data_IF_550125380906
#
_entry.id   IF_550125380906
#
_cell.length_a   1.000
_cell.length_b   1.000
_cell.length_c   1.000
_cell.angle_alpha   90.00
_cell.angle_beta   90.00
_cell.angle_gamma   90.00
#
_symmetry.space_group_name_H-M   'P 1'
#
loop_
_entity.id
_entity.type
_entity.pdbx_description
1 polymer ?
#
# COMPACT_ATOMS: atom_id res chain seq x y z
N UNK A 1 -16.67 -32.61 -2.23
CA UNK A 1 -16.41 -31.53 -1.36
C UNK A 1 -17.95 -30.36 -1.68
N UNK A 2 -18.52 -29.80 -0.27
CA UNK A 2 -19.66 -29.19 -1.12
C UNK A 2 -19.14 -27.92 -1.09
N UNK A 3 -19.95 -27.16 -2.21
CA UNK A 3 -19.30 -26.03 -3.11
C UNK A 3 -19.92 -24.61 -2.35
N UNK A 4 -20.43 -25.05 -1.18
CA UNK A 4 -20.14 -24.00 0.04
C UNK A 4 -19.39 -23.97 0.63
N UNK A 5 -18.65 -25.27 1.27
CA UNK A 5 -17.20 -25.34 2.12
C UNK A 5 -16.14 -24.23 1.98
N UNK A 6 -16.11 -24.60 0.04
CA UNK A 6 -15.18 -24.38 -0.74
C UNK A 6 -15.45 -22.59 -1.16
N UNK A 7 -16.50 -22.16 -0.87
CA UNK A 7 -16.65 -20.70 -1.10
C UNK A 7 -16.28 -20.02 -0.13
N UNK A 8 -16.65 -20.64 0.91
CA UNK A 8 -16.20 -19.77 3.06
C UNK A 8 -15.07 -19.89 2.65
N UNK A 9 -14.29 -20.90 2.75
CA UNK A 9 -12.91 -20.72 3.27
C UNK A 9 -12.07 -19.74 1.68
N UNK A 10 -12.28 -19.38 0.43
CA UNK A 10 -12.04 -18.47 -0.60
C UNK A 10 -12.21 -17.28 -0.37
N UNK A 11 -13.31 -16.66 0.14
CA UNK A 11 -13.83 -15.55 0.18
C UNK A 11 -13.04 -15.00 1.33
N UNK A 12 -12.92 -16.08 2.65
CA UNK A 12 -12.15 -15.47 4.02
C UNK A 12 -10.75 -15.16 3.03
N UNK A 13 -9.79 -15.97 2.27
CA UNK A 13 -8.00 -15.98 1.71
C UNK A 13 -8.22 -14.34 0.77
N UNK A 14 -9.72 -14.70 0.35
CA UNK A 14 -9.98 -13.30 -0.37
C UNK A 14 -9.56 -12.04 0.01
N UNK A 15 -10.42 -11.69 0.98
CA UNK A 15 -10.07 -10.85 2.23
C UNK A 15 -8.64 -10.57 2.80
N UNK A 16 -8.59 -11.82 3.32
CA UNK A 16 -6.99 -11.71 3.96
C UNK A 16 -5.98 -10.94 2.83
N UNK A 17 -6.03 -11.19 1.24
CA UNK A 17 -5.38 -10.70 0.59
C UNK A 17 -5.49 -9.24 -0.16
N UNK A 18 -6.46 -9.15 0.06
CA UNK A 18 -7.12 -8.26 -0.50
C UNK A 18 -7.67 -6.61 0.34
N UNK A 19 -8.48 -7.39 1.25
CA UNK A 19 -8.69 -6.63 2.44
C UNK A 19 -10.48 -5.87 2.45
N UNK A 20 -10.80 -6.70 1.00
CA UNK A 20 -12.10 -6.36 0.77
C UNK A 20 -12.68 -7.11 1.58
N UNK A 21 -14.39 -6.32 1.57
CA UNK A 21 -15.29 -6.96 2.37
C UNK A 21 -16.11 -8.31 1.91
N UNK A 22 -15.66 -9.37 3.08
CA UNK A 22 -16.56 -10.94 3.06
C UNK A 22 -17.49 -10.86 2.02
N UNK A 23 -18.84 -10.51 1.90
CA UNK A 23 -19.36 -10.65 0.98
C UNK A 23 -19.31 -10.33 -0.47
N UNK A 24 -18.53 -9.38 -0.72
CA UNK A 24 -17.89 -8.97 -2.18
C UNK A 24 -17.11 -9.69 -2.17
N UNK A 25 -16.62 -10.68 -1.94
CA UNK A 25 -15.54 -11.73 -1.75
C UNK A 25 -16.53 -12.93 -1.99
N UNK A 26 -17.38 -12.86 -1.68
CA UNK A 26 -17.92 -14.33 -1.65
C UNK A 26 -18.93 -13.96 -3.19
N UNK A 27 -19.84 -13.09 -3.42
CA UNK A 27 -20.13 -12.83 -4.85
C UNK A 27 -19.41 -13.18 -6.12
N UNK A 28 -18.05 -12.19 -6.05
CA UNK A 28 -17.22 -12.57 -7.16
C UNK A 28 -16.60 -13.92 -7.03
N UNK A 29 -16.53 -14.85 -6.52
CA UNK A 29 -15.89 -16.10 -6.11
C UNK A 29 -17.03 -17.25 -6.62
N UNK A 30 -18.29 -16.79 -6.55
CA UNK A 30 -19.55 -17.86 -7.08
C UNK A 30 -19.86 -17.11 -8.15
N UNK A 31 -19.90 -16.01 -8.85
CA UNK A 31 -19.88 -15.23 -10.48
C UNK A 31 -18.79 -16.30 -11.16
N UNK A 32 -17.57 -16.41 -10.59
CA UNK A 32 -16.23 -17.13 -12.07
C UNK A 32 -16.55 -18.48 -12.25
N UNK A 33 -16.32 -18.39 -13.25
CA UNK A 33 -16.26 -19.86 -13.97
C UNK A 33 -14.90 -20.42 -13.85
N UNK A 34 -14.01 -19.63 -14.02
CA UNK A 34 -12.37 -20.15 -14.16
C UNK A 34 -12.24 -19.35 -12.62
N UNK A 35 -11.33 -19.91 -11.92
CA UNK A 35 -10.81 -20.24 -10.33
C UNK A 35 -9.47 -19.24 -10.74
N UNK A 36 -9.49 -17.87 -10.94
CA UNK A 36 -8.31 -16.66 -10.74
C UNK A 36 -9.20 -15.84 -9.87
N UNK A 37 -8.26 -15.78 -8.43
CA UNK A 37 -9.59 -15.04 -7.43
C UNK A 37 -8.32 -13.81 -7.52
N UNK A 38 -7.33 -13.57 -7.88
CA UNK A 38 -6.57 -12.16 -8.09
C UNK A 38 -6.25 -12.22 -9.49
N UNK A 39 -7.14 -11.88 -10.94
CA UNK A 39 -6.11 -11.57 -11.79
C UNK A 39 -4.80 -10.48 -11.61
N UNK A 40 -4.05 -10.84 -13.13
CA UNK A 40 -2.98 -9.80 -12.83
C UNK A 40 -3.77 -8.58 -14.07
N UNK A 41 -3.54 -7.36 -13.51
CA UNK A 41 -3.59 -6.73 -14.41
C UNK A 41 -2.76 -6.66 -16.04
N UNK A 42 -2.88 -6.01 -16.82
CA UNK A 42 -1.53 -5.72 -17.98
C UNK A 42 -2.28 -4.57 -18.45
N UNK A 43 -0.53 -4.39 -19.35
CA UNK A 43 -0.56 -2.78 -20.08
C UNK A 43 -0.57 -1.52 -19.06
N UNK A 44 -1.46 -0.29 -19.86
CA UNK A 44 -1.58 0.66 -18.67
C UNK A 44 -2.45 0.63 -17.71
N UNK A 45 -3.24 -0.32 -17.48
CA UNK A 45 -4.02 -0.75 -15.99
C UNK A 45 -2.62 -1.30 -15.00
N UNK A 46 -1.96 -1.82 -15.15
CA UNK A 46 -0.55 -2.46 -14.77
C UNK A 46 0.54 -1.67 -14.13
N UNK A 47 0.86 -0.64 -15.80
CA UNK A 47 1.44 0.79 -14.99
C UNK A 47 0.27 1.94 -13.83
N UNK A 48 -0.62 2.11 -14.06
CA UNK A 48 -1.41 2.66 -13.28
C UNK A 48 -1.84 2.48 -11.50
N UNK A 49 -1.52 1.23 -11.41
CA UNK A 49 -1.67 0.41 -10.27
C UNK A 49 0.04 -0.04 -9.84
N UNK A 50 0.93 0.50 -10.38
CA UNK A 50 2.22 0.33 -10.02
C UNK A 50 2.54 1.51 -9.55
N UNK A 51 1.81 2.78 -10.52
CA UNK A 51 2.09 4.02 -10.21
C UNK A 51 1.69 4.45 -8.53
N UNK A 52 -0.10 4.01 -8.49
CA UNK A 52 -0.52 4.09 -7.32
C UNK A 52 0.21 3.74 -6.08
N UNK A 53 0.67 2.40 -5.97
CA UNK A 53 1.12 1.35 -5.09
C UNK A 53 2.39 2.76 -4.72
N UNK A 54 3.47 3.03 -5.54
CA UNK A 54 4.53 3.26 -5.82
C UNK A 54 4.13 4.92 -5.03
N UNK A 55 3.43 5.51 -4.93
CA UNK A 55 3.26 7.18 -4.41
C UNK A 55 2.19 7.25 -3.85
N UNK A 56 1.24 6.41 -3.25
CA UNK A 56 0.35 6.47 -2.18
C UNK A 56 1.02 6.23 -0.87
N UNK A 57 1.87 5.21 -0.90
CA UNK A 57 2.17 4.86 0.14
C UNK A 57 3.66 5.65 0.76
N UNK A 58 4.26 6.04 -0.79
CA UNK A 58 5.48 6.98 -0.32
C UNK A 58 5.64 7.67 0.95
N UNK A 59 6.73 7.63 1.61
CA UNK A 59 7.29 8.76 2.81
C UNK A 59 7.53 7.92 3.67
N UNK A 60 7.63 9.24 5.26
CA UNK A 60 7.46 9.01 6.46
C UNK A 60 6.64 9.22 7.37
N UNK A 61 5.43 8.34 7.52
CA UNK A 61 3.99 8.78 8.00
C UNK A 61 3.85 7.69 8.56
N UNK A 62 2.69 7.72 9.52
CA UNK A 62 2.38 6.81 10.15
C UNK A 62 0.60 6.37 9.94
N UNK A 63 0.32 5.23 9.77
CA UNK A 63 -1.07 4.73 9.14
C UNK A 63 -1.58 3.48 9.91
N UNK A 64 -3.52 3.39 9.54
CA UNK A 64 -3.91 2.45 10.15
C UNK A 64 -3.67 1.02 9.70
N UNK A 65 -3.24 0.94 8.17
CA UNK A 65 -3.15 0.09 7.28
C UNK A 65 -1.63 0.09 6.60
N UNK A 66 -1.33 -1.05 6.20
CA UNK A 66 0.22 -1.05 5.09
C UNK A 66 -0.12 0.28 4.11
N UNK A 67 1.09 0.58 4.13
CA UNK A 67 0.93 2.45 3.18
C UNK A 67 -0.52 3.19 3.57
N UNK A 68 -1.31 3.30 3.82
CA UNK A 68 -2.69 4.14 3.98
C UNK A 68 -3.71 3.42 3.78
N UNK A 69 -3.35 1.98 3.03
CA UNK A 69 -4.14 1.54 2.38
C UNK A 69 -5.13 0.58 2.99
N UNK A 70 -6.24 0.57 3.10
CA UNK A 70 -6.86 -0.41 4.14
C UNK A 70 -7.21 -1.36 3.34
N UNK A 71 -7.41 -1.37 1.75
CA UNK A 71 -7.55 -2.65 0.73
C UNK A 71 -7.82 -2.56 -0.36
N UNK A 72 -8.24 -3.21 -1.36
CA UNK A 72 -8.51 -3.31 -2.86
C UNK A 72 -9.51 -3.87 -2.88
N UNK A 73 -10.28 -3.31 -4.49
CA UNK A 73 -11.20 -4.28 -5.02
C UNK A 73 -11.23 -4.39 -6.54
N UNK A 74 -11.14 -5.67 -6.84
CA UNK A 74 -11.38 -5.44 -8.77
C UNK A 74 -12.48 -5.11 -8.68
N UNK A 75 -12.54 -4.40 -10.02
CA UNK A 75 -14.14 -4.09 -11.07
C UNK A 75 -13.81 -3.84 -12.51
N UNK A 76 -14.90 -4.04 -12.85
CA UNK A 76 -14.77 -4.25 -14.60
C UNK A 76 -14.06 -3.30 -15.15
N UNK A 77 -13.78 -2.40 -14.76
CA UNK A 77 -13.45 -1.10 -15.34
C UNK A 77 -11.81 -0.87 -14.64
N UNK A 78 -11.32 -1.55 -13.61
CA UNK A 78 -9.52 -1.76 -13.00
C UNK A 78 -9.89 -1.85 -11.75
N UNK A 79 -9.35 -0.96 -10.88
CA UNK A 79 -9.37 -1.00 -9.85
C UNK A 79 -9.77 -0.26 -8.41
N UNK A 80 -10.48 -0.52 -7.18
CA UNK A 80 -10.76 0.05 -6.05
C UNK A 80 -9.78 0.36 -5.04
N UNK A 81 -9.33 1.49 -4.62
CA UNK A 81 -8.22 1.24 -3.95
C UNK A 81 -9.06 2.05 -2.37
N UNK A 82 -9.34 1.44 -1.28
CA UNK A 82 -9.88 2.00 0.18
C UNK A 82 -8.43 2.70 1.10
N UNK A 83 -8.73 4.07 1.25
CA UNK A 83 -7.49 4.85 1.76
C UNK A 83 -7.86 4.50 3.39
N UNK A 84 -7.03 4.60 4.04
CA UNK A 84 -7.25 5.31 5.94
C UNK A 84 -7.78 6.18 5.55
N UNK A 85 -8.54 6.89 6.92
CA UNK A 85 -8.95 8.30 7.00
C UNK A 85 -8.08 9.41 7.16
N UNK A 86 -6.92 8.70 7.84
CA UNK A 86 -5.89 9.61 8.59
C UNK A 86 -4.54 9.37 8.13
N UNK A 87 -3.34 9.88 8.24
CA UNK A 87 -2.37 10.06 8.34
C UNK A 87 -1.69 10.65 9.36
N UNK A 88 -0.58 10.56 10.15
CA UNK A 88 0.27 11.40 11.27
C UNK A 88 1.57 11.19 10.12
N UNK A 89 2.09 12.32 10.23
CA UNK A 89 3.59 12.35 9.82
C UNK A 89 4.85 12.23 10.87
N UNK A 90 5.93 12.40 10.60
CA UNK A 90 7.14 11.93 11.56
C UNK A 90 7.21 13.73 12.43
N UNK A 91 6.61 14.71 11.82
CA UNK A 91 6.57 16.23 12.42
C UNK A 91 5.03 16.24 13.35
N UNK A 92 4.11 14.80 13.68
CA UNK A 92 3.23 14.81 14.61
C UNK A 92 2.00 15.45 13.80
N UNK A 93 1.95 16.27 12.57
CA UNK A 93 0.94 17.07 12.14
C UNK A 93 0.13 15.35 11.86
N UNK A 94 -1.59 15.17 12.13
CA UNK A 94 -2.16 14.44 11.33
C UNK A 94 -3.04 15.42 10.59
N UNK A 95 -3.61 15.03 9.05
CA UNK A 95 -4.23 15.30 7.89
C UNK A 95 -4.68 13.91 7.38
N UNK A 96 -6.04 14.58 6.65
CA UNK A 96 -6.56 13.41 5.73
C UNK A 96 -5.57 12.90 5.25
N UNK A 97 -6.05 11.11 4.56
CA UNK A 97 -5.12 10.38 3.56
C UNK A 97 -6.08 10.70 2.31
N UNK A 98 -6.62 11.17 2.22
CA UNK A 98 -6.70 11.50 0.51
C UNK A 98 -5.82 13.09 -0.04
N UNK A 99 -5.82 14.18 1.39
CA UNK A 99 -4.76 14.99 0.80
C UNK A 99 -3.57 14.47 0.83
N UNK A 100 -2.54 13.44 1.80
CA UNK A 100 -1.63 12.89 1.10
C UNK A 100 -0.97 12.24 0.05
N UNK A 101 -2.55 11.46 -0.71
CA UNK A 101 -2.28 10.90 -1.54
C UNK A 101 -2.23 11.73 -2.44
N UNK A 102 -2.95 13.02 -2.70
CA UNK A 102 -3.06 13.80 -3.69
C UNK A 102 -1.35 14.48 -3.51
N UNK A 103 -1.04 14.76 -2.63
CA UNK A 103 0.00 15.22 -2.40
C UNK A 103 1.12 14.38 -3.37
N UNK A 104 0.89 13.32 -2.88
CA UNK A 104 2.39 12.27 -3.32
C UNK A 104 2.18 11.55 -4.75
N UNK A 105 1.09 11.18 -4.97
CA UNK A 105 0.35 10.53 -6.42
C UNK A 105 0.43 11.23 -6.97
N UNK A 106 -0.45 13.07 -7.52
CA UNK A 106 -0.46 13.96 -8.47
C UNK A 106 0.63 14.42 -8.73
N UNK A 107 0.67 14.51 -10.07
CA UNK A 107 1.95 15.10 -10.84
C UNK A 107 1.89 16.54 -10.93
N UNK A 108 2.83 17.13 -10.05
CA UNK A 108 3.20 18.42 -10.17
C UNK A 108 4.20 18.71 -10.57
N UNK A 109 4.51 20.32 -11.41
CA UNK A 109 5.96 20.45 -12.55
C UNK A 109 6.31 21.87 -11.46
N UNK A 110 7.77 21.48 -11.44
CA UNK A 110 8.50 23.00 -11.08
C UNK A 110 8.97 23.87 -12.37
N UNK A 111 9.01 24.79 -12.39
CA UNK A 111 8.99 25.53 -13.85
C UNK A 111 10.69 25.38 -13.79
N UNK A 112 10.86 24.27 -15.07
CA UNK A 112 12.29 24.20 -15.47
C UNK A 112 13.48 23.13 -14.70
N UNK A 113 12.53 22.58 -13.80
CA UNK A 113 13.11 21.99 -13.33
C UNK A 113 12.83 20.15 -13.36
N UNK A 114 11.80 19.56 -12.75
CA UNK A 114 11.53 18.05 -12.20
C UNK A 114 10.11 18.36 -12.74
N UNK A 115 9.59 16.91 -12.89
CA UNK A 115 8.01 16.44 -12.38
C UNK A 115 8.14 15.88 -11.36
N UNK A 116 7.27 16.08 -10.46
CA UNK A 116 7.17 15.44 -8.96
C UNK A 116 5.46 14.68 -9.04
N UNK A 117 5.42 13.65 -8.04
CA UNK A 117 4.21 12.29 -8.49
C UNK A 117 4.31 11.62 -9.61
N UNK A 118 3.56 10.73 -10.01
CA UNK A 118 3.15 9.79 -11.11
C UNK A 118 3.12 10.92 -12.33
N UNK A 119 3.99 11.01 -13.00
CA UNK A 119 4.05 11.36 -14.54
C UNK A 119 3.17 10.57 -15.46
N UNK A 120 2.15 11.27 -16.00
CA UNK A 120 1.61 11.27 -17.38
C UNK A 120 -0.06 10.64 -16.48
N UNK A 121 -0.14 10.66 -15.78
CA UNK A 121 -1.81 10.89 -14.53
C UNK A 121 -2.56 11.72 -14.67
N UNK A 122 -3.24 11.36 -14.44
CA UNK A 122 -4.75 12.13 -15.10
C UNK A 122 -5.50 11.90 -13.67
N UNK A 123 -6.50 13.04 -13.20
CA UNK A 123 -6.89 12.94 -11.74
C UNK A 123 -8.51 13.70 -11.96
N UNK A 124 -9.73 13.10 -11.93
CA UNK A 124 -10.99 13.85 -11.95
C UNK A 124 -11.94 12.99 -10.43
N UNK A 125 -13.01 13.92 -10.13
CA UNK A 125 -13.65 14.10 -9.52
C UNK A 125 -14.84 13.51 -9.56
N UNK A 126 -14.98 12.12 -8.76
CA UNK A 126 -16.32 11.11 -9.14
C UNK A 126 -17.51 11.27 -8.06
N UNK A 127 -17.13 11.84 -7.35
CA UNK A 127 -17.91 11.64 -6.23
C UNK A 127 -17.26 12.37 -4.77
N UNK A 128 -17.47 13.11 -3.78
CA UNK A 128 -17.15 13.78 -2.43
C UNK A 128 -15.90 12.59 -2.29
N UNK A 129 -16.20 11.27 -2.21
CA UNK A 129 -15.43 9.81 -1.43
C UNK A 129 -14.80 9.43 -2.78
N UNK A 130 -14.77 9.47 -4.09
CA UNK A 130 -14.08 9.08 -5.09
C UNK A 130 -13.37 9.78 -6.17
N UNK A 131 -11.84 9.87 -5.84
CA UNK A 131 -11.19 10.26 -6.73
C UNK A 131 -10.78 9.66 -8.29
N UNK A 132 -11.19 9.59 -9.43
CA UNK A 132 -10.73 8.89 -10.65
C UNK A 132 -9.18 8.90 -10.92
N UNK A 133 -8.51 8.10 -10.97
CA UNK A 133 -7.04 8.50 -11.66
C UNK A 133 -7.18 7.47 -12.88
N UNK A 134 -6.59 7.98 -13.66
CA UNK A 134 -6.23 7.36 -15.24
C UNK A 134 -4.62 8.07 -16.03
N UNK A 135 -4.48 6.79 -16.70
CA UNK A 135 -3.20 7.31 -17.35
C UNK A 135 -3.77 8.22 -18.73
N UNK A 136 -2.79 9.07 -19.26
CA UNK A 136 -2.78 9.22 -20.48
C UNK A 136 -2.84 8.53 -21.72
N UNK A 137 -1.66 7.40 -21.71
CA UNK A 137 -2.00 6.76 -22.75
C UNK A 137 -3.06 5.42 -22.63
N UNK A 138 -3.68 5.43 -22.30
CA UNK A 138 -5.02 3.91 -21.72
C UNK A 138 -5.98 4.57 -21.02
N UNK A 139 -6.84 3.53 -21.49
CA UNK A 139 -8.45 3.50 -20.61
C UNK A 139 -8.40 3.12 -19.38
N UNK A 140 -7.59 2.39 -18.98
CA UNK A 140 -7.39 2.10 -17.31
C UNK A 140 -7.91 2.91 -16.25
N UNK A 141 -8.62 2.60 -14.75
CA UNK A 141 -8.87 3.53 -14.25
C UNK A 141 -8.50 2.32 -13.27
N UNK A 142 -8.03 3.56 -12.12
CA UNK A 142 -7.96 3.23 -10.55
C UNK A 142 -8.70 4.11 -9.91
N UNK A 143 -9.44 4.03 -8.47
CA UNK A 143 -10.44 4.91 -8.12
C UNK A 143 -9.76 4.88 -6.76
N UNK A 144 -9.70 6.26 -6.21
CA UNK A 144 -9.32 5.85 -4.48
C UNK A 144 -10.24 6.95 -4.09
N UNK A 145 -10.96 5.81 -2.78
CA UNK A 145 -11.74 6.20 -2.29
C UNK A 145 -11.30 6.65 -0.64
N UNK A 146 -11.80 7.60 -0.35
CA UNK A 146 -11.34 7.97 1.09
C UNK A 146 -12.34 7.20 1.88
N UNK A 147 -12.24 6.85 3.24
CA UNK A 147 -12.39 6.55 4.28
C UNK A 147 -13.50 7.82 4.26
N UNK A 148 -15.03 7.57 4.59
CA UNK A 148 -16.04 8.19 5.31
C UNK A 148 -15.88 8.46 6.72
N UNK A 149 -15.20 9.17 7.84
CA UNK A 149 -15.05 9.14 9.02
C UNK A 149 -16.70 9.49 9.43
N UNK A 150 -17.00 8.83 10.63
CA UNK A 150 -18.25 9.19 11.44
C UNK A 150 -17.84 10.95 11.86
N UNK A 151 -16.94 11.93 11.59
CA UNK A 151 -17.26 12.93 11.63
C UNK A 151 -17.47 14.22 10.72
N UNK A 152 -18.65 14.42 10.26
CA UNK A 152 -19.35 15.17 9.16
C UNK A 152 -18.69 16.45 8.86
N UNK A 153 -17.93 17.02 9.99
CA UNK A 153 -16.90 18.61 9.48
C UNK A 153 -15.65 18.24 9.40
N UNK A 154 -15.07 16.77 8.95
CA UNK A 154 -14.32 16.22 8.51
C UNK A 154 -14.00 15.45 7.36
N UNK A 155 -14.97 15.51 6.71
CA UNK A 155 -15.61 14.46 5.59
C UNK A 155 -14.57 14.59 4.44
N UNK A 156 -13.86 13.34 4.21
CA UNK A 156 -13.06 13.77 2.53
C UNK A 156 -13.12 13.87 1.71
N UNK A 157 -13.55 15.16 1.30
CA UNK A 157 -14.57 15.37 0.71
C UNK A 157 -13.46 16.19 -0.95
N UNK A 158 -12.97 14.89 -1.63
CA UNK A 158 -12.00 15.02 -2.84
C UNK A 158 -11.91 16.52 -3.77
N UNK A 159 -13.28 16.86 -4.47
CA UNK A 159 -13.55 18.24 -4.47
C UNK A 159 -12.74 19.58 -3.48
N UNK A 160 -12.88 19.23 -2.55
CA UNK A 160 -12.20 20.35 -1.12
C UNK A 160 -10.74 19.88 -1.15
N UNK A 161 -11.14 19.15 -1.22
CA UNK A 161 -9.15 18.33 -1.29
C UNK A 161 -8.37 18.78 -2.38
N UNK A 162 -8.65 18.71 -3.58
CA UNK A 162 -8.18 18.93 -5.18
C UNK A 162 -8.00 20.31 -5.01
N UNK A 163 -9.22 20.89 -4.70
CA UNK A 163 -9.22 23.01 -4.77
C UNK A 163 -8.31 23.14 -4.17
N UNK A 164 -7.93 23.23 -2.75
CA UNK A 164 -7.15 23.05 -1.58
C UNK A 164 -5.87 23.24 -2.21
N UNK A 165 -5.58 22.06 -3.06
CA UNK A 165 -3.72 21.41 -3.29
C UNK A 165 -3.76 22.31 -4.26
N UNK A 166 -4.69 23.06 -5.14
CA UNK A 166 -4.44 23.80 -6.12
C UNK A 166 -4.16 25.08 -5.88
N UNK A 167 -4.52 25.85 -5.28
CA UNK A 167 -4.24 26.97 -4.59
C UNK A 167 -3.04 27.06 -3.98
N UNK A 168 -2.68 25.93 -3.05
CA UNK A 168 -1.51 25.91 -2.25
C UNK A 168 -0.42 25.68 -3.02
N UNK A 169 -0.70 25.21 -4.51
CA UNK A 169 0.71 24.90 -5.40
C UNK A 169 0.81 25.87 -5.93
N UNK A 170 -0.35 26.90 -6.39
CA UNK A 170 0.06 27.71 -7.17
C UNK A 170 0.37 29.31 -6.62
N UNK A 171 -0.34 29.54 -5.07
CA UNK A 171 0.16 30.47 -4.37
C UNK A 171 1.25 30.78 -3.21
N UNK A 172 1.60 29.71 -3.12
CA UNK A 172 2.32 29.49 -2.27
C UNK A 172 3.91 28.95 -2.83
N UNK A 173 3.96 27.81 -3.61
CA UNK A 173 5.42 27.26 -4.45
C UNK A 173 5.70 27.40 -5.61
N UNK A 174 4.39 28.32 -6.10
CA UNK A 174 4.61 28.34 -7.66
C UNK A 174 5.61 27.24 -8.76
N UNK A 175 4.31 26.12 -8.16
CA UNK A 175 4.42 24.61 -8.61
C UNK A 175 3.06 24.50 -9.75
N UNK A 176 3.44 23.85 -10.48
CA UNK A 176 2.25 23.79 -11.81
C UNK A 176 1.43 22.19 -11.32
N UNK A 177 0.25 22.46 -11.22
CA UNK A 177 -0.41 20.98 -11.17
C UNK A 177 -0.57 20.30 -12.95
N UNK A 178 -0.29 19.58 -12.94
CA UNK A 178 -0.87 18.38 -14.28
C UNK A 178 -1.39 17.95 -14.19
N UNK A 179 -2.24 17.74 -13.11
CA UNK A 179 -3.29 16.03 -13.22
C UNK A 179 -4.74 16.57 -13.96
N UNK A 180 -4.99 17.82 -14.35
CA UNK A 180 -5.69 18.10 -14.94
C UNK A 180 -5.43 18.52 -16.36
N UNK A 181 -4.33 18.68 -16.70
CA UNK A 181 -4.30 19.17 -18.17
C UNK A 181 -5.03 17.78 -19.06
N UNK A 182 -5.08 18.14 -20.48
CA UNK A 182 -5.94 17.24 -21.28
C UNK A 182 -5.00 16.32 -22.01
N UNK A 183 -3.59 16.19 -21.98
CA UNK A 183 -2.61 15.84 -22.43
C UNK A 183 -0.82 15.59 -21.65
N UNK A 184 -0.36 14.97 -22.21
CA UNK A 184 1.62 15.25 -22.30
C UNK A 184 2.03 16.53 -22.04
N UNK A 185 2.12 16.98 -21.14
CA UNK A 185 2.84 18.74 -20.78
C UNK A 185 4.42 18.62 -21.49
N UNK A 186 4.72 19.31 -21.83
CA UNK A 186 6.34 19.75 -22.19
C UNK A 186 7.22 19.35 -21.27
N UNK A 187 6.64 19.42 -19.91
CA UNK A 187 7.44 19.12 -18.21
C UNK A 187 7.74 17.45 -18.25
N UNK A 188 6.59 16.97 -18.15
CA UNK A 188 6.48 15.94 -18.30
C UNK A 188 7.46 15.00 -19.36
N UNK A 189 7.15 15.48 -20.92
CA UNK A 189 7.91 15.11 -21.94
C UNK A 189 9.67 15.54 -21.75
N UNK A 190 9.87 16.55 -20.98
CA UNK A 190 11.28 16.75 -20.43
C UNK A 190 11.78 15.86 -19.14
N UNK A 191 11.10 15.92 -18.81
CA UNK A 191 11.70 14.86 -17.55
C UNK A 191 11.52 12.93 -18.34
N UNK A 192 10.72 12.67 -18.82
CA UNK A 192 10.85 11.53 -19.67
C UNK A 192 12.24 11.46 -20.69
N UNK A 193 12.46 12.26 -20.96
CA UNK A 193 13.62 12.37 -21.82
C UNK A 193 14.74 12.39 -20.91
N UNK A 194 15.03 13.31 -19.75
CA UNK A 194 16.41 13.14 -18.92
C UNK A 194 16.51 12.17 -18.05
N UNK A 195 15.21 11.16 -18.27
CA UNK A 195 15.36 9.67 -16.95
C UNK A 195 14.82 8.64 -17.86
N UNK A 196 15.47 8.24 -18.85
CA UNK A 196 14.80 7.23 -19.27
C UNK A 196 14.80 6.14 -18.85
N UNK A 197 16.15 5.91 -18.58
CA UNK A 197 16.63 4.85 -17.66
C UNK A 197 16.06 4.63 -16.45
N UNK A 198 15.41 5.51 -15.58
CA UNK A 198 13.96 5.62 -14.45
C UNK A 198 13.14 4.83 -14.99
N UNK A 199 12.54 5.63 -15.76
CA UNK A 199 11.14 5.51 -17.03
C UNK A 199 10.97 3.52 -16.97
N UNK A 200 12.06 3.47 -17.64
CA UNK A 200 12.31 2.32 -18.15
C UNK A 200 12.26 0.99 -17.22
N UNK A 201 13.16 1.26 -16.12
CA UNK A 201 13.23 0.62 -14.58
C UNK A 201 11.87 0.68 -13.83
N UNK A 202 11.00 1.75 -13.67
CA UNK A 202 9.54 1.66 -13.55
C UNK A 202 8.34 0.75 -14.10
N UNK A 203 8.55 1.18 -15.72
CA UNK A 203 7.91 0.06 -16.44
C UNK A 203 8.09 -0.97 -16.51
N UNK A 204 9.23 -1.63 -16.24
CA UNK A 204 9.91 -3.32 -15.93
C UNK A 204 9.16 -3.55 -14.95
N UNK A 205 8.93 -2.93 -13.80
CA UNK A 205 8.75 -3.54 -12.16
C UNK A 205 7.09 -3.56 -12.27
N UNK A 206 6.60 -3.31 -12.75
CA UNK A 206 5.11 -2.47 -13.03
C UNK A 206 4.16 -3.84 -12.29
N UNK A 207 4.52 -4.96 -13.01
CA UNK A 207 3.81 -6.44 -13.04
C UNK A 207 4.20 -6.70 -11.14
N UNK A 208 5.22 -6.02 -10.46
CA UNK A 208 5.37 -6.39 -8.99
C UNK A 208 4.36 -5.36 -8.35
N UNK A 209 4.74 -3.92 -8.90
CA UNK A 209 3.24 -3.03 -7.94
C UNK A 209 2.29 -3.10 -8.12
N UNK A 210 1.44 -3.87 -8.98
CA UNK A 210 0.65 -3.93 -9.78
C UNK A 210 0.07 -4.89 -8.56
N UNK A 211 0.47 -6.27 -8.82
CA UNK A 211 0.33 -7.19 -7.95
C UNK A 211 0.17 -7.24 -6.59
N UNK A 212 1.39 -6.36 -6.07
CA UNK A 212 1.83 -5.86 -4.40
C UNK A 212 0.30 -5.19 -4.21
N UNK A 213 -0.33 -4.17 -5.07
CA UNK A 213 -1.45 -3.40 -4.76
C UNK A 213 -2.57 -4.40 -4.64
N UNK A 214 -2.62 -5.09 -5.55
CA UNK A 214 -3.70 -5.87 -5.28
C UNK A 214 -3.99 -6.97 -4.02
N UNK A 215 -2.68 -6.83 -3.04
CA UNK A 215 -2.55 -8.05 -2.09
C UNK A 215 -2.00 -7.29 -1.09
N UNK A 216 -2.59 -6.09 -1.41
CA UNK A 216 -1.86 -4.97 0.24
C UNK A 216 -2.04 -5.57 1.33
N UNK A 217 -3.31 -6.09 1.74
CA UNK A 217 -3.74 -6.61 2.78
C UNK A 217 -2.56 -7.40 3.31
N UNK A 218 -2.02 -8.50 2.50
CA UNK A 218 -1.09 -9.41 3.72
C UNK A 218 -0.14 -8.80 4.05
N UNK A 219 -0.01 -7.28 4.26
CA UNK A 219 1.15 -6.73 4.93
C UNK A 219 0.69 -6.74 6.35
N UNK A 220 -0.58 -6.43 6.48
CA UNK A 220 -1.53 -6.68 7.85
C UNK A 220 -2.24 -7.99 8.36
N UNK A 221 -2.52 -8.73 7.36
CA UNK A 221 -2.83 -9.97 7.81
C UNK A 221 -1.88 -11.28 7.93
N UNK A 222 -0.83 -11.65 7.41
CA UNK A 222 -0.01 -12.23 7.18
C UNK A 222 1.54 -11.97 7.97
N UNK A 223 1.67 -10.73 7.92
CA UNK A 223 2.30 -10.17 9.29
C UNK A 223 2.02 -9.90 10.12
N UNK A 224 3.12 -9.69 11.12
CA UNK A 224 2.93 -8.47 12.30
C UNK A 224 3.70 -7.43 12.84
N UNK A 225 3.49 -6.73 11.56
CA UNK A 225 4.41 -5.53 11.67
C UNK A 225 3.31 -4.38 12.03
N UNK A 226 3.32 -3.47 13.15
CA UNK A 226 3.26 -2.10 12.52
C UNK A 226 3.08 -0.94 12.18
N UNK A 227 4.69 -1.08 11.31
CA UNK A 227 4.66 -0.16 10.62
C UNK A 227 5.45 -1.10 8.69
N UNK A 228 4.76 -0.63 8.52
CA UNK A 228 5.64 -0.92 6.56
C UNK A 228 5.80 0.29 5.65
N UNK A 229 7.25 0.02 5.11
CA UNK A 229 7.33 1.35 4.12
C UNK A 229 7.71 0.62 3.52
N UNK A 230 8.01 1.48 1.87
CA UNK A 230 8.21 0.44 0.74
C UNK A 230 9.22 2.00 -0.15
N UNK A 231 10.10 1.73 -0.77
CA UNK A 231 10.54 2.26 -1.91
C UNK A 231 11.25 1.18 -3.15
N UNK A 232 11.30 2.16 -3.65
CA UNK A 232 11.85 1.16 -5.35
C UNK A 232 13.29 2.32 -5.44
N UNK A 233 14.18 0.60 -5.42
CA UNK A 233 15.65 0.98 -6.17
C UNK A 233 15.91 0.20 -7.59
N UNK A 234 16.57 0.52 -8.55
CA UNK A 234 16.39 0.12 -9.77
C UNK A 234 16.34 -1.62 -9.58
N UNK A 235 15.41 -2.24 -10.04
CA UNK A 235 15.35 -3.26 -10.36
C UNK A 235 14.69 -3.97 -9.30
N UNK A 236 14.10 -3.62 -8.22
CA UNK A 236 13.98 -3.85 -6.58
C UNK A 236 12.93 -2.97 -5.91
N UNK A 237 11.62 -3.49 -5.94
CA UNK A 237 10.96 -2.99 -4.62
C UNK A 237 11.17 -3.66 -3.44
N UNK A 238 11.13 -2.40 -2.61
CA UNK A 238 11.70 -2.75 -1.31
C UNK A 238 10.86 -2.46 0.18
N UNK A 239 10.42 -3.61 1.01
CA UNK A 239 9.95 -3.22 1.99
C UNK A 239 10.26 -3.11 3.49
N UNK A 240 10.21 -2.74 3.93
CA UNK A 240 10.60 -2.39 5.10
C UNK A 240 9.56 -2.66 6.62
N UNK A 241 9.58 -3.79 7.15
CA UNK A 241 8.35 -4.07 8.37
C UNK A 241 8.86 -4.38 9.68
N UNK A 242 8.56 -3.35 10.52
CA UNK A 242 8.90 -3.01 11.95
C UNK A 242 7.80 -3.55 12.45
N UNK A 243 8.48 -4.48 13.28
CA UNK A 243 7.66 -5.25 14.40
C UNK A 243 7.90 -5.03 16.02
N UNK A 244 7.31 -5.43 16.85
CA UNK A 244 8.18 -5.37 18.49
C UNK A 244 8.12 -6.70 18.57
N UNK A 245 9.00 -6.73 19.34
CA UNK A 245 9.91 -8.09 20.19
C UNK A 245 8.85 -9.03 20.31
N UNK A 246 7.92 -8.26 21.14
CA UNK A 246 6.69 -9.27 22.00
C UNK A 246 5.50 -10.08 20.85
N UNK A 247 5.43 -9.20 19.68
CA UNK A 247 4.52 -9.88 19.06
C UNK A 247 4.37 -10.88 18.51
N UNK A 248 3.84 -12.37 18.20
CA UNK A 248 3.83 -13.59 18.57
C UNK A 248 3.81 -13.52 16.87
N UNK A 249 4.68 -14.01 15.81
CA UNK A 249 4.95 -14.47 14.62
C UNK A 249 6.22 -14.27 13.99
N UNK A 250 6.51 -14.50 12.87
CA UNK A 250 7.34 -14.67 12.15
C UNK A 250 7.36 -14.03 10.70
N UNK A 251 8.06 -14.51 10.14
CA UNK A 251 8.46 -13.79 8.41
C UNK A 251 7.82 -14.76 7.24
N UNK A 252 7.77 -16.20 7.82
CA UNK A 252 7.53 -17.06 7.11
C UNK A 252 6.07 -17.34 6.61
N UNK A 253 4.90 -17.00 7.54
CA UNK A 253 3.56 -16.65 6.76
C UNK A 253 3.56 -15.87 5.77
N UNK A 254 3.93 -14.74 5.89
CA UNK A 254 4.25 -13.41 5.08
C UNK A 254 4.83 -14.40 3.70
N UNK A 255 5.90 -14.53 3.56
CA UNK A 255 6.56 -15.05 1.99
C UNK A 255 5.46 -16.60 1.51
N UNK A 256 5.13 -17.29 2.34
CA UNK A 256 4.12 -18.69 2.43
C UNK A 256 2.89 -18.30 1.39
N UNK A 257 2.47 -17.18 2.18
CA UNK A 257 1.05 -16.58 1.41
C UNK A 257 1.48 -15.53 -0.35
N UNK A 258 2.55 -14.92 0.26
CA UNK A 258 3.08 -13.65 -1.01
C UNK A 258 3.89 -14.26 -2.24
N UNK A 259 3.82 -15.93 -1.80
CA UNK A 259 4.34 -16.66 -2.98
C UNK A 259 3.30 -18.07 -3.37
N UNK A 260 2.46 -18.22 -2.99
CA UNK A 260 1.20 -19.00 -2.73
C UNK A 260 0.90 -19.38 -4.20
N UNK A 261 0.37 -20.27 -4.85
CA UNK A 261 0.08 -20.47 -5.95
C UNK A 261 -1.13 -20.23 -6.23
N UNK A 262 -1.50 -19.05 -6.86
CA UNK A 262 -2.87 -18.68 -7.54
C UNK A 262 -3.36 -18.12 -6.48
N UNK A 263 -2.81 -17.31 -5.45
CA UNK A 263 -3.29 -16.22 -4.74
C UNK A 263 -2.34 -15.39 -4.42
N UNK A 264 -0.92 -15.24 -4.74
CA UNK A 264 0.36 -14.87 -4.74
C UNK A 264 0.62 -14.65 -5.61
N UNK A 265 2.46 -13.87 -5.88
CA UNK A 265 2.86 -13.85 -6.51
C UNK A 265 3.83 -14.81 -7.50
N UNK A 266 3.93 -15.02 -8.77
CA UNK A 266 4.70 -16.23 -9.38
C UNK A 266 6.29 -15.77 -9.18
N UNK A 267 6.89 -15.97 -7.57
CA UNK A 267 7.90 -15.61 -7.11
C UNK A 267 8.52 -16.58 -6.09
N UNK A 268 10.15 -16.75 -6.20
CA UNK A 268 10.71 -17.75 -5.15
C UNK A 268 11.88 -16.82 -4.93
N UNK A 269 11.85 -17.44 -3.60
CA UNK A 269 12.95 -16.50 -2.35
C UNK A 269 14.50 -16.85 -2.98
N UNK A 270 15.41 -15.89 -3.79
CA UNK A 270 16.53 -15.88 -4.54
C UNK A 270 17.80 -15.60 -3.81
N UNK A 271 17.71 -15.37 -2.51
CA UNK A 271 18.72 -14.88 -1.29
C UNK A 271 17.55 -14.55 -0.46
N UNK A 272 18.39 -14.97 1.01
CA UNK A 272 17.90 -14.76 2.44
C UNK A 272 19.14 -14.62 3.06
N UNK A 273 18.60 -14.19 4.57
CA UNK A 273 19.72 -13.75 5.72
C UNK A 273 18.25 -13.68 6.59
N UNK A 274 18.57 -14.64 7.37
CA UNK A 274 17.46 -14.71 8.65
C UNK A 274 18.11 -15.07 9.82
N UNK A 275 17.69 -14.06 10.61
CA UNK A 275 18.46 -13.46 12.63
C UNK A 275 17.92 -14.22 13.24
N UNK A 276 16.91 -14.69 13.06
CA UNK A 276 15.87 -15.70 14.07
C UNK A 276 16.89 -16.20 15.08
N UNK A 277 17.27 -17.55 14.61
CA UNK A 277 17.99 -18.51 15.68
C UNK A 277 19.47 -17.61 15.86
N UNK A 278 19.69 -16.52 15.52
CA UNK A 278 20.95 -16.07 16.37
C UNK A 278 20.18 -15.30 17.44
N UNK A 279 19.08 -14.49 16.86
CA UNK A 279 18.69 -13.57 18.28
C UNK A 279 18.34 -14.81 19.19
N UNK A 280 17.89 -15.87 19.24
CA UNK A 280 17.37 -16.73 20.59
C UNK A 280 18.18 -17.27 21.08
N UNK A 281 19.70 -17.51 20.34
CA UNK A 281 20.84 -17.91 20.87
C UNK A 281 21.55 -17.04 21.83
N UNK A 282 21.08 -15.67 21.59
CA UNK A 282 21.87 -14.57 22.18
C UNK A 282 21.27 -13.66 23.19
N UNK A 283 19.48 -14.27 23.20
CA UNK A 283 18.75 -13.38 23.98
C UNK A 283 18.47 -11.76 23.60
N UNK A 284 18.60 -12.11 22.31
CA UNK A 284 18.25 -10.46 21.45
C UNK A 284 17.30 -9.63 21.33
N UNK A 285 16.89 -8.70 21.95
CA UNK A 285 15.82 -8.61 21.66
C UNK A 285 15.28 -7.36 20.27
N UNK A 286 16.67 -7.57 19.73
CA UNK A 286 16.62 -6.97 18.54
C UNK A 286 17.53 -7.44 17.41
N UNK A 287 16.76 -7.79 15.97
CA UNK A 287 17.37 -8.41 14.89
C UNK A 287 16.40 -8.28 13.38
N UNK A 288 17.31 -8.35 12.52
CA UNK A 288 16.63 -8.31 11.20
C UNK A 288 16.65 -9.49 10.52
N UNK A 289 16.01 -10.27 9.69
CA UNK A 289 15.87 -10.53 8.41
C UNK A 289 15.73 -9.91 6.88
N UNK A 290 15.92 -10.43 5.96
CA UNK A 290 15.78 -9.99 4.55
C UNK A 290 15.82 -10.77 3.74
N UNK A 291 14.60 -11.20 2.86
CA UNK A 291 14.06 -12.10 1.65
C UNK A 291 14.20 -11.34 0.66
N UNK A 292 14.76 -11.72 -0.48
CA UNK A 292 14.82 -11.31 -2.00
C UNK A 292 13.59 -12.02 -2.91
N UNK A 293 13.07 -12.05 -3.55
CA UNK A 293 11.67 -12.88 -4.50
C UNK A 293 11.93 -12.32 -5.93
N UNK A 294 12.32 -13.43 -6.73
CA UNK A 294 12.41 -13.03 -7.94
C UNK A 294 11.33 -13.65 -8.60
N UNK A 295 11.02 -13.64 -9.97
CA UNK A 295 9.98 -14.01 -10.82
C UNK A 295 10.45 -15.67 -11.21
N UNK A 296 9.75 -16.43 -10.72
CA UNK A 296 9.71 -17.78 -11.15
C UNK A 296 10.20 -18.13 -12.84
N UNK A 297 9.74 -17.17 -13.86
CA UNK A 297 9.88 -17.41 -15.29
C UNK A 297 10.72 -16.51 -15.88
N UNK A 298 12.10 -15.97 -14.59
CA UNK A 298 12.91 -14.56 -14.80
C UNK A 298 12.46 -13.77 -15.55
N UNK A 299 11.26 -13.07 -15.51
CA UNK A 299 10.94 -11.71 -15.62
C UNK A 299 11.71 -10.87 -14.61
N UNK A 300 11.69 -9.76 -15.22
CA UNK A 300 13.22 -8.50 -14.40
C UNK A 300 12.42 -7.82 -13.41
N UNK A 301 12.90 -7.53 -12.32
CA UNK A 301 12.45 -6.89 -11.29
C UNK A 301 12.77 -8.14 -10.05
N UNK A 302 12.63 -7.41 -8.80
CA UNK A 302 12.54 -8.39 -7.47
C UNK A 302 11.61 -7.61 -6.56
N UNK A 303 11.13 -8.19 -5.32
CA UNK A 303 10.85 -8.07 -4.41
C UNK A 303 11.65 -7.97 -3.04
N UNK A 304 12.27 -6.94 -1.83
CA UNK A 304 12.98 -7.22 -0.82
C UNK A 304 11.98 -6.70 0.14
N UNK A 305 11.86 -8.04 0.71
CA UNK A 305 11.47 -7.81 2.51
C UNK A 305 11.94 -7.95 2.91
N UNK A 306 12.03 -6.62 4.18
CA UNK A 306 13.03 -6.51 5.35
C UNK A 306 12.07 -7.01 6.47
N UNK A 307 12.31 -7.81 7.69
CA UNK A 307 11.43 -7.93 9.14
C UNK A 307 12.49 -7.10 9.67
N UNK A 308 12.81 -6.48 10.46
CA UNK A 308 13.01 -5.51 11.64
C UNK A 308 12.14 -5.80 13.01
N UNK A 309 13.02 -6.54 14.09
CA UNK A 309 12.16 -6.16 15.64
C UNK A 309 13.39 -5.44 16.20
N UNK A 310 12.74 -5.59 17.19
CA UNK A 310 12.83 -4.71 18.23
C UNK A 310 11.84 -4.39 19.33
N UNK A 311 12.63 -4.37 20.76
CA UNK A 311 11.77 -3.85 21.75
C UNK A 311 11.65 -2.50 21.68
N UNK A 312 9.96 -2.28 21.25
CA UNK A 312 9.30 -0.63 21.28
C UNK A 312 9.91 -0.02 22.82
N UNK A 313 9.93 1.33 22.71
CA UNK A 313 10.52 1.93 24.23
C UNK A 313 8.74 2.49 24.83
N UNK A 314 8.06 3.06 23.66
CA UNK A 314 6.95 3.40 24.08
C UNK A 314 5.73 3.13 23.41
N UNK A 315 5.59 1.33 23.50
CA UNK A 315 4.04 0.79 22.90
C UNK A 315 2.79 1.55 23.43
N UNK A 316 2.67 1.65 24.38
CA UNK A 316 1.03 2.23 24.82
C UNK A 316 1.07 3.33 24.12
N UNK A 317 1.75 4.54 24.04
CA UNK A 317 2.07 5.63 23.02
C UNK A 317 1.54 5.17 21.75
N UNK A 318 2.33 4.36 21.02
CA UNK A 318 2.17 3.90 19.63
C UNK A 318 0.33 3.23 19.62
N UNK A 319 0.09 2.59 20.35
CA UNK A 319 -1.28 2.26 20.21
C UNK A 319 -2.14 2.90 20.46
N UNK A 320 -1.70 4.10 20.99
CA UNK A 320 -2.57 4.89 21.12
C UNK A 320 -3.11 6.01 20.00
N UNK A 321 -1.83 5.95 19.30
CA UNK A 321 -1.68 6.87 17.61
C UNK A 321 -2.38 5.92 16.94
N UNK A 322 -1.94 4.64 16.67
CA UNK A 322 -2.87 3.58 16.04
C UNK A 322 -4.02 3.31 15.67
N UNK A 323 -4.44 3.75 17.13
CA UNK A 323 -6.30 3.60 17.41
C UNK A 323 -6.74 4.74 16.77
N UNK A 324 -5.89 6.35 17.19
CA UNK A 324 -6.52 7.77 16.45
C UNK A 324 -7.09 7.33 14.96
N UNK A 325 -5.70 6.51 14.46
CA UNK A 325 -5.77 6.37 13.04
C UNK A 325 -6.30 5.60 12.31
N UNK A 326 -7.55 4.95 13.16
CA UNK A 326 -8.74 3.83 13.02
C UNK A 326 -8.04 2.48 13.21
N UNK A 327 -7.11 2.09 13.50
CA UNK A 327 -6.70 0.45 13.24
C UNK A 327 -7.42 -0.37 14.27
N UNK A 328 -7.72 -1.32 13.80
CA UNK A 328 -8.90 -2.33 14.51
C UNK A 328 -8.23 -3.05 15.98
N UNK A 329 -8.72 -3.13 16.99
CA UNK A 329 -8.24 -3.73 18.66
C UNK A 329 -8.00 -4.99 18.18
N UNK A 330 -8.24 -5.92 17.42
CA UNK A 330 -7.53 -6.93 17.40
C UNK A 330 -6.60 -7.53 16.63
N UNK A 331 -6.56 -6.57 15.73
CA UNK A 331 -4.87 -6.03 15.45
C UNK A 331 -3.97 -5.63 16.12
N UNK A 332 -4.41 -4.29 16.90
CA UNK A 332 -3.30 -3.90 17.35
C UNK A 332 -2.74 -4.46 18.73
N UNK A 333 -4.24 -5.24 19.48
CA UNK A 333 -3.70 -7.10 20.24
C UNK A 333 -2.55 -7.62 19.75
N UNK A 334 -2.55 -8.43 18.46
CA UNK A 334 -1.69 -8.76 18.21
C UNK A 334 -0.02 -8.44 17.45
N UNK A 335 0.03 -7.22 16.99
CA UNK A 335 0.91 -6.55 16.49
C UNK A 335 1.92 -5.69 17.85
N UNK A 336 1.14 -5.32 18.93
CA UNK A 336 1.45 -4.85 19.75
C UNK A 336 0.89 -4.89 21.43
N UNK A 337 1.64 -6.22 21.11
CA UNK A 337 0.19 -6.71 22.82
C UNK A 337 0.79 -5.74 24.05
N UNK A 338 -0.44 -5.99 24.70
CA UNK A 338 -0.07 -5.25 26.17
C UNK A 338 0.82 -6.32 27.29
N UNK A 339 1.14 -5.47 28.06
CA UNK A 339 2.09 -6.33 28.72
C UNK A 339 1.29 -7.01 29.79
N UNK A 340 1.52 -8.04 30.26
CA UNK A 340 0.67 -9.13 31.25
C UNK A 340 1.04 -8.35 32.76
N UNK A 341 2.00 -7.49 33.22
CA UNK A 341 2.72 -7.66 33.99
C UNK A 341 1.59 -6.38 34.56
N UNK A 342 0.91 -5.42 33.56
CA UNK A 342 0.41 -4.10 34.00
C UNK A 342 -1.27 -4.54 34.55
N UNK A 343 -1.53 -5.63 34.73
CA UNK A 343 -2.77 -6.22 34.64
C UNK A 343 -3.13 -6.69 36.68
N UNK A 344 -1.90 -6.96 37.08
CA UNK A 344 -1.79 -7.13 38.43
C UNK A 344 -1.89 -6.20 40.12
N UNK A 345 -1.72 -4.72 39.60
CA UNK A 345 -1.20 -4.03 40.49
C UNK A 345 -2.19 -3.07 41.13
N UNK A 346 -3.51 -3.33 41.39
CA UNK A 346 -4.48 -2.78 41.73
C UNK A 346 -5.17 -3.83 42.53
N UNK A 347 -4.71 -4.05 43.54
CA UNK A 347 -5.53 -4.47 45.05
C UNK A 347 -6.07 -3.78 45.94
#
# INVERSE_FOLDING_TARGET
>A
MSTYGFSDKNSRRYRDYTGDGYQHARKVLLASRVFDPLPAASGTQELLEAQVMQYVGAGKAWWAHPLGIAGTRITDNGLLVFLDGRTELSTQKTYPMSAYAAENLLPVAEVGSQVFGAIGLRAHVRSSTDLVVTTIEGDGEVVLRAAGDEDPEEDADWAVTLARRSTDLVDDTALLPLWQQPGMTAHEQGDIASHPLVRQGERSMAWIGSALLRRIALFHTASVAYSTKSWINPGEWIFEMAADSRAEGDHDLMLDQLSADRWGLPVDVVKEHCGCASAARNGSESYQCFFRLGHKGGLPGAVQLRFTRSRLPDRDRMRGLFQRLGSDRTWLDKVLPHDPSARGGAR
#
